data_IF_220243742103
#
_entry.id   IF_220243742103
#
_cell.length_a   1.000
_cell.length_b   1.000
_cell.length_c   1.000
_cell.angle_alpha   90.00
_cell.angle_beta   90.00
_cell.angle_gamma   90.00
#
_symmetry.space_group_name_H-M   'P 1'
#
loop_
_entity.id
_entity.type
_entity.pdbx_description
1 polymer ?
#
# COMPACT_ATOMS: atom_id res chain seq x y z
N UNK A 1 19.25 -15.69 -17.33
CA UNK A 1 18.52 -15.26 -16.87
C UNK A 1 17.77 -14.12 -18.13
N UNK A 2 16.54 -14.59 -18.29
CA UNK A 2 15.72 -13.07 -18.93
C UNK A 2 15.50 -11.67 -18.36
N UNK A 3 15.77 -11.00 -19.07
CA UNK A 3 15.77 -9.70 -18.87
C UNK A 3 14.68 -9.10 -19.12
N UNK A 4 13.75 -8.66 -17.79
CA UNK A 4 12.54 -7.90 -18.65
C UNK A 4 13.11 -6.62 -19.07
N UNK A 5 12.01 -6.28 -20.27
CA UNK A 5 12.39 -4.71 -20.81
C UNK A 5 11.81 -4.10 -20.05
N UNK A 6 12.09 -2.85 -19.54
CA UNK A 6 11.83 -1.88 -18.35
C UNK A 6 10.74 -0.91 -19.18
N UNK A 7 9.42 -0.28 -19.17
CA UNK A 7 8.58 0.32 -20.15
C UNK A 7 9.32 1.77 -19.58
N UNK A 8 8.38 2.56 -20.49
CA UNK A 8 8.71 3.71 -20.30
C UNK A 8 7.98 4.49 -18.87
N UNK A 9 8.65 5.65 -18.08
CA UNK A 9 7.87 6.35 -17.05
C UNK A 9 7.80 7.36 -17.72
N UNK A 10 6.08 7.65 -17.24
CA UNK A 10 4.83 8.49 -17.18
C UNK A 10 4.58 8.88 -15.76
N UNK A 11 3.85 10.03 -15.68
CA UNK A 11 3.14 10.62 -14.66
C UNK A 11 1.71 10.00 -14.74
N UNK A 12 0.64 9.33 -13.88
CA UNK A 12 -0.76 8.76 -14.16
C UNK A 12 -1.23 10.73 -14.04
N UNK A 13 -2.52 10.65 -15.00
CA UNK A 13 -3.15 11.70 -15.10
C UNK A 13 -4.66 10.73 -14.43
N UNK A 14 -4.25 10.38 -13.09
CA UNK A 14 -5.53 10.19 -12.16
C UNK A 14 -5.91 11.37 -11.73
N UNK A 15 -7.66 11.04 -11.50
CA UNK A 15 -7.63 12.57 -10.69
C UNK A 15 -7.61 12.21 -8.92
N UNK A 16 -7.08 10.99 -8.77
CA UNK A 16 -7.06 10.42 -7.52
C UNK A 16 -6.25 9.29 -7.53
N UNK A 17 -6.14 8.87 -6.05
CA UNK A 17 -5.39 7.05 -6.17
C UNK A 17 -6.05 6.95 -4.82
N UNK A 18 -6.61 5.95 -4.54
CA UNK A 18 -7.30 5.17 -3.39
C UNK A 18 -6.29 4.36 -2.83
N UNK A 19 -6.40 4.26 -1.20
CA UNK A 19 -5.95 3.31 -0.55
C UNK A 19 -7.07 2.96 0.37
N UNK A 20 -7.29 1.40 0.37
CA UNK A 20 -8.15 1.37 1.83
C UNK A 20 -7.15 0.26 2.71
N UNK A 21 -7.38 0.47 3.77
CA UNK A 21 -6.82 -0.35 4.91
C UNK A 21 -8.06 -0.80 5.91
N UNK A 22 -7.90 -1.52 6.68
CA UNK A 22 -8.80 -1.85 8.44
C UNK A 22 -8.43 -0.94 9.23
N UNK A 23 -9.26 -0.40 10.43
CA UNK A 23 -9.31 0.53 10.94
C UNK A 23 -8.51 0.60 12.13
N UNK A 24 -8.77 -0.96 12.65
CA UNK A 24 -8.48 -1.76 13.79
C UNK A 24 -7.42 -1.39 14.13
N UNK A 25 -6.12 -0.85 13.29
CA UNK A 25 -4.53 -0.31 13.56
C UNK A 25 -4.51 0.57 14.71
N UNK A 26 -3.94 0.86 15.48
CA UNK A 26 -3.85 2.02 16.19
C UNK A 26 -3.17 3.19 15.53
N UNK A 27 -3.69 4.16 15.59
CA UNK A 27 -3.44 5.77 14.75
C UNK A 27 -1.83 5.85 15.03
N UNK A 28 -0.72 5.65 14.26
CA UNK A 28 0.37 5.63 13.85
C UNK A 28 0.38 7.38 14.52
N UNK A 29 1.11 7.55 15.44
CA UNK A 29 0.88 9.49 15.23
C UNK A 29 2.45 9.92 15.34
N UNK A 30 3.69 8.44 15.18
CA UNK A 30 4.81 9.71 15.11
C UNK A 30 5.54 9.82 14.19
N UNK A 31 4.50 10.15 12.61
CA UNK A 31 4.93 10.67 11.78
C UNK A 31 3.83 12.00 11.25
N UNK A 32 3.32 12.46 12.41
CA UNK A 32 2.19 13.24 12.31
C UNK A 32 2.69 14.43 13.47
N UNK A 33 2.76 13.74 14.84
CA UNK A 33 3.56 14.64 15.74
C UNK A 33 4.50 15.43 16.01
N UNK A 34 5.21 15.61 15.37
CA UNK A 34 6.56 15.60 16.34
C UNK A 34 7.43 17.08 15.58
N UNK A 35 6.75 17.42 14.03
CA UNK A 35 7.39 18.36 13.41
C UNK A 35 8.89 18.51 13.18
N UNK A 36 9.70 16.81 13.30
CA UNK A 36 10.67 17.35 12.93
C UNK A 36 11.39 16.49 12.00
N UNK A 37 12.90 17.61 11.47
CA UNK A 37 13.15 16.79 10.43
C UNK A 37 14.01 15.20 10.52
N UNK A 38 13.60 14.71 9.13
CA UNK A 38 14.33 13.64 8.80
C UNK A 38 15.32 13.05 9.85
N UNK A 39 16.50 13.72 9.78
CA UNK A 39 17.64 13.05 10.43
C UNK A 39 16.93 13.20 12.15
N UNK A 40 16.48 14.13 13.03
CA UNK A 40 15.54 14.15 13.91
C UNK A 40 15.73 13.04 14.38
N UNK A 41 14.24 12.57 13.39
CA UNK A 41 13.22 11.44 13.38
C UNK A 41 14.17 10.07 13.41
N UNK A 42 14.87 10.09 12.96
CA UNK A 42 16.16 9.12 12.92
C UNK A 42 16.49 8.76 14.37
N UNK A 43 17.48 9.92 14.44
CA UNK A 43 17.63 9.88 15.85
C UNK A 43 16.52 9.62 16.89
N UNK A 44 15.40 9.81 17.37
CA UNK A 44 14.55 9.46 18.14
C UNK A 44 14.47 7.88 17.60
N UNK A 45 14.16 7.51 16.80
CA UNK A 45 13.86 5.98 16.24
C UNK A 45 15.35 5.25 16.90
N UNK A 46 16.54 5.56 16.47
CA UNK A 46 17.42 4.48 16.68
C UNK A 46 17.74 4.47 18.37
N UNK A 47 17.23 5.71 19.21
CA UNK A 47 16.99 5.30 20.61
C UNK A 47 16.00 4.36 20.82
N UNK A 48 14.79 5.14 20.31
CA UNK A 48 13.17 4.19 20.89
C UNK A 48 13.54 2.42 20.01
N UNK A 49 14.39 2.05 19.51
CA UNK A 49 14.87 0.72 18.63
C UNK A 49 15.65 0.38 19.97
N UNK A 50 16.19 0.77 20.56
CA UNK A 50 17.09 -0.03 22.00
C UNK A 50 16.35 0.01 23.20
N UNK A 51 14.69 1.04 23.42
CA UNK A 51 14.43 1.26 24.45
C UNK A 51 12.72 1.31 24.45
N UNK A 52 12.23 1.34 23.52
CA UNK A 52 10.60 1.33 23.61
C UNK A 52 10.04 0.47 22.42
N UNK A 53 9.28 -1.00 22.84
CA UNK A 53 8.99 -1.89 21.75
C UNK A 53 7.91 -1.45 21.63
N UNK A 54 7.40 -0.22 22.18
CA UNK A 54 6.01 0.58 21.79
C UNK A 54 5.84 1.42 20.43
N UNK A 55 7.35 1.75 20.54
CA UNK A 55 7.81 2.81 19.08
C UNK A 55 8.07 2.07 17.99
N UNK A 56 8.89 1.25 18.10
CA UNK A 56 9.48 0.03 16.88
C UNK A 56 7.89 -0.29 16.77
N UNK A 57 6.64 -0.84 17.27
CA UNK A 57 5.41 -1.55 16.44
C UNK A 57 4.62 -0.64 15.79
N UNK A 58 4.68 1.16 16.31
CA UNK A 58 3.79 2.21 16.11
C UNK A 58 4.69 2.22 14.37
N UNK A 59 5.91 2.40 14.41
CA UNK A 59 6.58 3.70 13.25
C UNK A 59 6.96 2.48 12.74
N UNK A 60 7.33 1.22 12.57
CA UNK A 60 7.88 -0.14 11.66
C UNK A 60 9.57 -0.17 11.92
N UNK A 61 10.19 -0.09 11.01
CA UNK A 61 11.33 0.11 10.55
C UNK A 61 12.11 1.07 9.73
N UNK A 62 12.42 2.37 10.29
CA UNK A 62 12.72 3.38 9.61
C UNK A 62 14.11 3.47 8.51
N UNK A 63 14.74 2.24 9.21
CA UNK A 63 16.33 2.45 8.36
C UNK A 63 16.14 1.72 6.59
N UNK A 64 15.08 0.92 6.89
CA UNK A 64 14.09 0.59 5.48
C UNK A 64 13.88 1.60 4.35
N UNK A 65 13.52 2.76 4.49
CA UNK A 65 12.84 4.06 4.58
C UNK A 65 14.46 4.52 3.82
N UNK A 66 15.09 4.71 2.46
CA UNK A 66 15.80 5.67 1.94
C UNK A 66 15.61 7.50 2.68
N UNK A 67 17.08 7.63 2.64
CA UNK A 67 17.10 8.83 3.45
C UNK A 67 17.09 10.13 2.09
N UNK A 68 15.88 10.86 2.70
CA UNK A 68 15.55 11.64 1.94
C UNK A 68 13.81 11.34 1.74
N UNK A 69 13.77 9.99 1.86
CA UNK A 69 12.21 9.61 1.23
C UNK A 69 11.13 9.53 2.44
N UNK A 70 11.61 9.81 3.65
CA UNK A 70 10.72 10.24 5.09
C UNK A 70 9.36 10.95 4.34
N UNK A 71 8.34 11.20 4.55
CA UNK A 71 7.13 11.76 4.58
C UNK A 71 6.21 12.44 6.04
N UNK A 72 6.59 13.26 5.95
CA UNK A 72 5.92 13.70 7.93
C UNK A 72 4.38 14.76 7.42
N UNK A 73 3.34 15.08 8.95
CA UNK A 73 2.55 15.71 8.58
C UNK A 73 1.46 14.79 8.59
N UNK A 74 0.27 15.60 8.59
CA UNK A 74 -1.32 14.46 8.84
C UNK A 74 -1.26 13.35 7.95
N UNK A 75 -1.76 12.11 8.29
CA UNK A 75 -1.77 10.95 7.93
C UNK A 75 -0.66 10.59 7.02
N UNK A 76 0.43 10.82 7.74
CA UNK A 76 2.11 10.50 6.93
C UNK A 76 2.04 8.99 7.45
N UNK A 77 1.67 8.45 8.69
CA UNK A 77 1.28 7.54 8.67
C UNK A 77 0.84 6.35 7.82
N UNK A 78 -0.04 6.86 7.10
CA UNK A 78 -0.98 5.74 6.14
C UNK A 78 0.06 5.50 4.76
N UNK A 79 0.90 6.29 4.62
CA UNK A 79 1.61 6.15 3.63
C UNK A 79 3.35 5.50 4.18
N UNK A 80 3.66 5.86 5.04
CA UNK A 80 4.95 5.00 6.03
C UNK A 80 4.70 4.03 6.36
N UNK A 81 3.86 3.73 6.99
CA UNK A 81 3.56 2.57 7.60
C UNK A 81 3.50 1.08 6.14
N UNK A 82 3.16 1.43 5.46
CA UNK A 82 3.48 0.22 3.83
C UNK A 82 5.19 0.22 3.86
N UNK A 83 5.72 1.00 4.62
CA UNK A 83 7.49 1.09 4.13
C UNK A 83 8.03 0.44 4.70
N UNK A 84 7.60 0.56 6.07
CA UNK A 84 7.96 0.17 7.57
C UNK A 84 7.57 -0.82 8.09
N UNK A 85 7.13 -1.25 7.83
CA UNK A 85 5.95 -2.43 8.19
C UNK A 85 6.01 -3.50 7.05
N UNK A 86 6.98 -4.02 6.95
CA UNK A 86 7.25 -5.57 5.72
C UNK A 86 7.06 -6.67 6.32
N UNK A 87 7.62 -7.50 5.29
CA UNK A 87 7.77 -9.30 5.70
C UNK A 87 6.77 -9.87 5.22
N UNK A 88 5.66 -9.27 4.73
CA UNK A 88 4.67 -10.27 3.93
C UNK A 88 4.82 -9.61 2.12
N UNK A 89 5.07 -11.22 1.23
CA UNK A 89 4.90 -11.40 0.07
C UNK A 89 3.56 -10.71 -0.28
N UNK A 90 3.78 -10.01 -1.24
CA UNK A 90 2.71 -9.57 -2.54
C UNK A 90 2.82 -9.62 -3.67
N UNK A 91 2.16 -8.98 -5.02
CA UNK A 91 2.47 -9.05 -6.11
C UNK A 91 3.84 -8.57 -6.86
N UNK A 92 4.47 -7.31 -6.48
CA UNK A 92 5.86 -6.31 -6.51
C UNK A 92 6.48 -6.84 -5.87
N UNK A 93 6.28 -7.11 -4.49
CA UNK A 93 7.93 -7.62 -3.45
C UNK A 93 7.62 -9.18 -2.80
N UNK A 94 9.00 -9.68 -2.85
CA UNK A 94 8.97 -10.79 -2.00
C UNK A 94 9.07 -10.62 -0.55
N UNK A 95 8.38 -9.34 0.13
CA UNK A 95 8.20 -8.82 1.66
C UNK A 95 9.90 -8.26 2.15
N UNK A 96 10.75 -8.28 1.14
CA UNK A 96 12.16 -7.88 1.49
C UNK A 96 12.38 -6.35 1.61
N UNK A 97 10.94 -5.68 0.93
CA UNK A 97 10.94 -4.16 0.88
C UNK A 97 9.52 -3.93 0.82
N UNK A 98 9.04 -2.76 1.23
CA UNK A 98 7.57 -2.20 1.47
C UNK A 98 7.74 -2.04 0.12
N UNK A 99 5.74 -1.79 -0.27
CA UNK A 99 5.50 -1.06 -1.30
C UNK A 99 3.79 -0.48 -0.87
N UNK A 100 3.51 0.72 -1.48
CA UNK A 100 2.18 1.23 -1.14
C UNK A 100 1.40 1.02 -2.35
N UNK A 101 0.75 0.29 -2.19
CA UNK A 101 -0.95 -0.09 -3.21
C UNK A 101 -1.79 0.62 -3.37
N UNK A 102 -2.37 1.26 -4.08
CA UNK A 102 -3.39 1.80 -4.34
C UNK A 102 -4.29 1.65 -5.42
N UNK A 103 -5.86 1.80 -5.69
CA UNK A 103 -6.41 1.66 -6.71
C UNK A 103 -6.27 3.11 -7.34
N UNK A 104 -6.89 3.23 -8.77
CA UNK A 104 -7.32 4.75 -9.26
C UNK A 104 -8.75 5.46 -8.86
N UNK A 105 -9.20 4.34 -8.52
CA UNK A 105 -10.88 4.68 -7.85
C UNK A 105 -11.18 4.19 -6.74
N UNK A 106 -12.49 4.45 -6.08
CA UNK A 106 -12.71 3.66 -4.66
C UNK A 106 -13.06 2.18 -5.21
N UNK A 107 -13.90 2.19 -6.21
CA UNK A 107 -14.07 0.69 -6.69
C UNK A 107 -13.05 -0.31 -6.57
N UNK A 108 -11.66 0.13 -7.72
CA UNK A 108 -10.92 -0.46 -7.93
C UNK A 108 -9.62 -0.79 -6.63
N UNK A 109 -10.07 -0.24 -5.82
CA UNK A 109 -9.27 -0.22 -4.49
C UNK A 109 -10.06 -1.23 -3.01
N UNK A 110 -11.33 -1.03 -3.50
CA UNK A 110 -12.48 -2.27 -2.60
C UNK A 110 -12.46 -3.42 -3.55
N UNK A 111 -12.41 -3.81 -4.77
CA UNK A 111 -12.35 -5.20 -5.13
C UNK A 111 -11.17 -5.74 -4.47
N UNK A 112 -10.10 -4.84 -4.71
CA UNK A 112 -8.74 -5.54 -4.54
C UNK A 112 -8.26 -6.08 -3.09
N UNK A 113 -9.08 -4.87 -2.36
CA UNK A 113 -9.08 -5.14 -0.59
C UNK A 113 -10.13 -6.14 -0.24
N UNK A 114 -11.09 -6.80 -0.90
CA UNK A 114 -12.22 -7.39 -0.66
C UNK A 114 -11.55 -9.02 -0.94
N UNK A 115 -10.74 -9.18 -1.99
CA UNK A 115 -10.07 -9.90 -2.44
C UNK A 115 -9.07 -10.56 -1.67
N UNK A 116 -8.18 -9.41 -1.00
CA UNK A 116 -7.35 -9.65 0.16
C UNK A 116 -7.76 -10.06 1.43
N UNK A 117 -9.10 -9.67 1.95
CA UNK A 117 -9.32 -9.37 2.83
C UNK A 117 -9.95 -11.13 3.06
N UNK A 118 -10.81 -11.63 1.94
CA UNK A 118 -11.44 -12.49 2.20
C UNK A 118 -10.22 -13.77 2.27
N UNK A 119 -8.79 -13.80 1.72
CA UNK A 119 -7.65 -14.57 1.46
C UNK A 119 -7.78 -14.88 3.09
N UNK A 120 -6.96 -13.68 3.74
CA UNK A 120 -6.67 -13.82 4.65
C UNK A 120 -7.72 -14.23 5.81
N UNK A 121 -8.74 -13.99 5.97
CA UNK A 121 -10.02 -14.21 6.36
C UNK A 121 -10.15 -16.01 6.53
N UNK A 122 -10.08 -16.35 5.10
CA UNK A 122 -10.16 -17.49 4.92
C UNK A 122 -9.24 -18.95 6.03
N UNK A 123 -8.12 -17.85 5.86
CA UNK A 123 -6.73 -18.48 5.91
C UNK A 123 -6.59 -18.62 7.62
N UNK A 124 -7.29 -17.92 8.34
CA UNK A 124 -7.48 -17.77 9.93
C UNK A 124 -8.60 -18.41 10.24
N UNK A 125 -10.06 -18.85 9.43
CA UNK A 125 -10.58 -19.52 9.91
C UNK A 125 -11.95 -18.72 10.39
N UNK A 126 -12.04 -17.67 9.50
CA UNK A 126 -12.80 -16.78 10.80
C UNK A 126 -14.65 -16.83 10.54
N UNK A 127 -15.47 -16.88 11.60
CA UNK A 127 -16.67 -16.74 11.21
C UNK A 127 -17.29 -15.82 10.58
N UNK A 128 -18.81 -15.44 10.30
CA UNK A 128 -19.22 -14.36 9.76
C UNK A 128 -18.65 -13.04 10.60
N UNK A 129 -18.48 -11.97 10.43
CA UNK A 129 -17.84 -11.01 10.85
C UNK A 129 -18.45 -9.75 9.93
N UNK A 130 -17.84 -8.19 10.09
CA UNK A 130 -18.28 -6.94 9.60
C UNK A 130 -16.87 -6.63 9.63
N UNK A 131 -16.21 -6.27 8.75
CA UNK A 131 -14.67 -5.88 8.86
C UNK A 131 -14.70 -4.55 8.43
N UNK A 132 -13.99 -3.55 9.38
CA UNK A 132 -14.45 -2.18 9.23
C UNK A 132 -13.19 -1.68 8.59
N UNK A 133 -13.01 -1.27 7.61
CA UNK A 133 -12.62 -0.48 6.46
C UNK A 133 -12.33 1.01 6.39
N UNK A 134 -11.19 1.69 6.29
CA UNK A 134 -11.26 3.17 5.74
C UNK A 134 -10.46 3.17 4.64
N UNK A 135 -11.28 3.83 3.85
CA UNK A 135 -10.75 4.53 2.22
C UNK A 135 -9.55 5.60 2.65
N UNK A 136 -8.84 5.79 1.94
CA UNK A 136 -7.47 7.64 2.26
C UNK A 136 -7.42 7.62 0.65
N UNK A 137 -7.54 8.45 0.66
CA UNK A 137 -7.67 9.48 -0.71
C UNK A 137 -6.58 10.76 -0.96
N UNK A 138 -5.60 10.28 -1.94
CA UNK A 138 -4.39 10.99 -2.54
C UNK A 138 -4.11 11.10 -4.13
N UNK A 139 -3.15 11.75 -3.96
CA UNK A 139 -2.95 12.07 -5.36
C UNK A 139 -1.50 11.19 -5.96
N UNK A 140 -0.81 10.73 -7.43
CA UNK A 140 0.31 10.18 -7.57
C UNK A 140 1.16 11.52 -7.97
N UNK A 141 2.30 11.35 -7.17
CA UNK A 141 3.04 12.81 -7.41
C UNK A 141 4.27 12.63 -8.40
N UNK A 142 4.44 11.15 -8.52
CA UNK A 142 6.08 11.10 -8.94
C UNK A 142 5.51 10.01 -10.68
N UNK A 143 6.54 10.45 -11.54
CA UNK A 143 6.47 9.32 -12.71
C UNK A 143 6.79 7.65 -12.41
N UNK A 144 5.89 6.99 -13.24
CA UNK A 144 5.67 5.40 -12.90
C UNK A 144 5.76 4.75 -14.06
N UNK A 145 6.44 3.44 -13.78
CA UNK A 145 6.72 2.49 -14.59
C UNK A 145 5.37 2.05 -15.28
N UNK A 146 4.69 2.03 -16.23
CA UNK A 146 3.62 1.87 -16.81
C UNK A 146 3.98 0.01 -17.32
N UNK A 147 3.47 -0.93 -16.27
CA UNK A 147 3.45 -2.29 -16.99
C UNK A 147 1.67 -2.98 -17.48
N UNK A 148 0.47 -1.90 -17.80
CA UNK A 148 0.17 -2.32 -18.38
C UNK A 148 -0.64 -2.75 -19.79
N UNK A 149 0.35 -2.06 -21.08
CA UNK A 149 0.66 -2.78 -22.18
C UNK A 149 0.98 -4.57 -21.44
N UNK A 150 0.21 -5.06 -23.40
CA UNK A 150 -0.10 -6.43 -23.68
C UNK A 150 1.30 -7.25 -23.14
N UNK A 151 2.11 -6.68 -23.68
CA UNK A 151 3.57 -7.25 -23.63
C UNK A 151 3.72 -7.62 -22.07
N UNK A 152 3.12 -7.04 -21.11
CA UNK A 152 3.63 -7.40 -19.56
C UNK A 152 2.38 -8.02 -18.68
N UNK A 153 1.77 -8.72 -20.12
CA UNK A 153 0.40 -10.16 -19.68
C UNK A 153 1.35 -11.23 -18.57
N UNK A 154 2.28 -11.25 -18.52
CA UNK A 154 3.09 -12.45 -17.97
C UNK A 154 3.36 -11.96 -16.16
N UNK A 155 3.12 -10.67 -15.79
CA UNK A 155 3.15 -10.03 -14.67
C UNK A 155 1.58 -9.86 -14.07
N UNK A 156 0.62 -10.44 -14.46
CA UNK A 156 -0.75 -10.73 -13.97
C UNK A 156 -1.65 -11.60 -13.69
N UNK A 157 -0.59 -12.72 -13.19
CA UNK A 157 -1.46 -13.91 -13.52
C UNK A 157 -2.02 -13.80 -11.76
N UNK A 158 -3.21 -14.20 -11.65
CA UNK A 158 -4.27 -13.66 -10.90
C UNK A 158 -4.18 -14.69 -9.32
N UNK A 159 -3.39 -16.10 -9.32
CA UNK A 159 -2.63 -17.16 -8.37
C UNK A 159 -2.08 -15.91 -7.46
N UNK A 160 -2.23 -16.28 -5.93
CA UNK A 160 -1.29 -15.05 -5.21
C UNK A 160 -0.17 -16.14 -4.80
N UNK A 161 -0.10 -17.18 -5.34
CA UNK A 161 1.27 -18.34 -4.77
C UNK A 161 1.97 -18.02 -6.50
N UNK A 162 1.78 -17.42 -7.58
CA UNK A 162 2.49 -17.35 -8.20
C UNK A 162 3.26 -15.87 -8.73
N UNK A 163 2.99 -14.92 -7.62
CA UNK A 163 3.55 -14.01 -7.64
C UNK A 163 5.21 -13.93 -7.94
N UNK A 164 5.97 -15.01 -8.65
CA UNK A 164 7.49 -14.82 -8.40
C UNK A 164 7.87 -14.15 -9.60
N UNK A 165 7.39 -13.77 -10.84
CA UNK A 165 7.74 -13.05 -12.27
C UNK A 165 7.29 -12.21 -11.93
N UNK A 166 6.24 -11.22 -11.13
CA UNK A 166 6.05 -9.98 -11.27
C UNK A 166 7.13 -9.34 -9.83
N UNK A 167 7.80 -10.47 -8.96
CA UNK A 167 8.57 -9.91 -8.19
C UNK A 167 10.19 -9.91 -8.56
N UNK A 168 10.63 -10.66 -9.69
CA UNK A 168 11.35 -10.70 -10.36
C UNK A 168 11.54 -9.40 -11.16
N UNK A 169 10.60 -8.70 -11.75
CA UNK A 169 10.67 -7.65 -13.04
C UNK A 169 10.48 -6.49 -11.46
N UNK A 170 10.30 -6.86 -10.41
CA UNK A 170 10.38 -5.45 -9.58
C UNK A 170 11.90 -5.27 -8.79
N UNK A 171 13.06 -6.52 -8.71
CA UNK A 171 13.80 -6.58 -8.38
C UNK A 171 14.96 -6.44 -9.20
N UNK A 172 14.23 -6.78 -10.83
CA UNK A 172 15.43 -6.32 -11.70
C UNK A 172 14.97 -4.60 -12.16
N UNK A 173 13.67 -4.21 -11.98
CA UNK A 173 13.36 -2.72 -12.31
C UNK A 173 14.34 -1.74 -10.74
N UNK A 174 14.43 -1.89 -9.84
CA UNK A 174 15.24 -1.57 -8.74
C UNK A 174 16.57 -1.61 -8.88
N UNK A 175 17.17 -2.42 -9.65
CA UNK A 175 18.70 -2.83 -9.85
C UNK A 175 19.28 -2.15 -10.69
N UNK A 176 18.45 -1.91 -11.92
CA UNK A 176 18.34 -0.60 -12.98
C UNK A 176 18.50 0.62 -12.89
N UNK A 177 16.96 1.15 -12.27
CA UNK A 177 16.61 2.23 -12.06
C UNK A 177 16.21 2.49 -10.02
N UNK A 178 16.97 2.30 -9.13
CA UNK A 178 17.49 2.21 -7.80
C UNK A 178 16.53 3.80 -7.11
N UNK A 179 15.86 4.65 -8.38
CA UNK A 179 15.64 5.95 -7.82
C UNK A 179 13.67 5.41 -8.17
N UNK A 180 13.50 4.59 -9.00
CA UNK A 180 11.96 4.16 -9.64
C UNK A 180 11.13 4.55 -7.96
N UNK A 181 10.02 5.07 -9.05
CA UNK A 181 9.26 5.77 -7.81
C UNK A 181 7.94 4.62 -7.03
N UNK A 182 7.27 4.08 -8.53
CA UNK A 182 6.10 2.93 -8.73
C UNK A 182 6.07 2.42 -9.84
N UNK A 183 5.41 1.51 -10.05
CA UNK A 183 4.51 0.66 -10.95
C UNK A 183 3.17 0.94 -11.18
N UNK A 184 2.64 1.20 -12.13
CA UNK A 184 0.99 1.28 -12.93
C UNK A 184 0.78 0.31 -13.61
N UNK A 185 0.26 -0.53 -13.15
CA UNK A 185 -0.87 -1.93 -13.46
C UNK A 185 -2.41 -2.08 -13.70
N UNK A 186 -2.86 -2.67 -14.28
CA UNK A 186 -4.03 -3.47 -14.51
C UNK A 186 -4.47 -4.03 -12.84
N UNK A 187 -5.67 -3.56 -12.81
CA UNK A 187 -6.34 -4.53 -11.72
C UNK A 187 -6.77 -6.01 -12.04
N UNK A 188 -6.25 -6.86 -11.33
CA UNK A 188 -6.66 -8.57 -11.79
C UNK A 188 -8.57 -8.62 -11.56
N UNK A 189 -8.80 -7.97 -10.45
CA UNK A 189 -10.34 -8.19 -9.36
C UNK A 189 -10.81 -6.78 -10.47
N UNK A 190 -10.32 -5.68 -11.04
CA UNK A 190 -11.68 -5.24 -11.33
C UNK A 190 -11.24 -4.98 -13.08
N UNK A 191 -12.16 -5.41 -14.19
CA UNK A 191 -11.63 -4.96 -15.26
C UNK A 191 -11.93 -3.64 -15.60
N UNK A 192 -10.51 -3.20 -16.32
CA UNK A 192 -10.39 -1.71 -16.82
C UNK A 192 -10.45 -0.65 -15.35
N UNK A 193 -9.94 -1.76 -14.32
CA UNK A 193 -9.58 -0.57 -13.20
C UNK A 193 -8.04 -0.79 -13.01
N UNK A 194 -7.21 0.16 -12.81
CA UNK A 194 -5.56 0.40 -12.51
C UNK A 194 -5.03 0.54 -11.35
N UNK A 195 -3.91 0.12 -11.24
CA UNK A 195 -3.52 0.11 -9.80
C UNK A 195 -2.13 0.65 -9.54
N UNK A 196 -1.97 1.37 -8.46
CA UNK A 196 -0.42 1.42 -8.18
C UNK A 196 0.06 0.95 -7.10
N UNK A 197 1.62 0.54 -7.43
CA UNK A 197 2.30 0.20 -6.46
C UNK A 197 3.85 0.80 -6.38
N UNK A 198 3.23 2.08 -5.17
CA UNK A 198 4.11 3.12 -5.01
C UNK A 198 5.43 2.33 -4.22
N UNK A 199 7.24 2.55 -5.01
CA UNK A 199 7.86 1.93 -4.19
C UNK A 199 8.73 2.45 -3.40
N UNK A 200 8.61 4.12 -3.38
CA UNK A 200 9.01 4.60 -2.44
C UNK A 200 7.66 5.86 -1.75
N UNK A 201 7.81 6.57 -0.63
CA UNK A 201 7.13 7.40 0.39
C UNK A 201 6.54 8.50 -0.74
N UNK A 202 7.29 9.61 -1.30
CA UNK A 202 6.81 10.29 -2.14
C UNK A 202 6.26 10.27 -3.15
N UNK A 203 6.13 8.69 -4.05
CA UNK A 203 5.37 8.71 -4.85
C UNK A 203 4.14 9.21 -4.92
N UNK A 204 3.43 9.14 -3.80
CA UNK A 204 2.27 9.61 -3.13
C UNK A 204 2.17 11.10 -2.84
N UNK A 205 0.67 11.47 -2.64
CA UNK A 205 0.94 12.30 -1.23
C UNK A 205 0.27 12.08 0.11
N UNK A 206 0.43 12.68 0.91
CA UNK A 206 -0.21 12.69 2.21
C UNK A 206 -1.69 12.31 1.73
N UNK A 207 -2.54 11.53 1.95
CA UNK A 207 -3.95 11.05 1.87
C UNK A 207 -4.91 11.96 3.05
N UNK A 208 -6.21 12.46 1.97
CA UNK A 208 -7.09 12.85 3.02
C UNK A 208 -7.95 11.62 3.80
N UNK A 209 -8.52 11.53 4.89
CA UNK A 209 -9.84 10.78 5.19
C UNK A 209 -10.72 10.95 3.97
N UNK A 210 -11.05 9.56 3.33
CA UNK A 210 -12.01 8.96 2.57
C UNK A 210 -13.05 7.96 3.30
N UNK A 211 -14.46 7.56 3.17
CA UNK A 211 -15.37 7.11 3.39
C UNK A 211 -14.77 5.51 4.46
N UNK A 212 -15.57 5.85 5.27
CA UNK A 212 -15.76 4.39 6.34
C UNK A 212 -16.38 3.53 5.64
N UNK A 213 -15.86 2.22 5.56
CA UNK A 213 -16.15 1.30 4.71
C UNK A 213 -16.82 -0.40 5.73
N UNK A 214 -17.64 -0.49 5.64
CA UNK A 214 -18.25 -2.24 6.20
C UNK A 214 -18.20 -3.22 5.36
N UNK A 215 -16.92 -4.22 5.01
CA UNK A 215 -17.20 -5.43 4.43
C UNK A 215 -17.95 -6.83 5.14
N UNK A 216 -19.03 -6.61 4.51
CA UNK A 216 -20.20 -7.78 5.35
C UNK A 216 -19.60 -9.24 4.78
N UNK A 217 -18.59 -10.24 5.73
CA UNK A 217 -18.40 -11.37 5.65
C UNK A 217 -19.36 -12.33 6.34
N UNK A 218 -19.93 -13.12 5.17
CA UNK A 218 -20.66 -14.76 5.86
C UNK A 218 -19.92 -16.11 6.18
N UNK A 219 -18.22 -15.68 6.31
CA UNK A 219 -17.83 -16.75 6.51
C UNK A 219 -17.43 -17.54 5.41
N UNK A 220 -17.51 -17.30 4.18
CA UNK A 220 -17.03 -17.78 2.96
C UNK A 220 -16.38 -16.32 2.09
N UNK A 221 -16.95 -15.74 2.11
CA UNK A 221 -17.10 -14.33 0.89
C UNK A 221 -17.65 -13.00 1.77
N UNK A 222 -17.26 -12.25 1.17
CA UNK A 222 -17.86 -10.45 1.26
C UNK A 222 -18.69 -10.76 0.23
N UNK A 223 -20.15 -10.49 0.94
CA UNK A 223 -21.43 -10.60 0.21
C UNK A 223 -21.30 -8.73 -0.02
N UNK A 224 -21.77 -7.97 0.54
CA UNK A 224 -21.36 -6.53 0.50
C UNK A 224 -20.48 -5.73 1.25
N UNK A 225 -20.82 -4.37 0.74
CA UNK A 225 -19.78 -3.05 0.65
C UNK A 225 -20.54 -1.92 1.36
N UNK A 226 -20.62 -1.79 2.42
CA UNK A 226 -21.76 -0.51 2.88
C UNK A 226 -20.55 0.44 3.16
N UNK A 227 -21.02 2.02 2.15
CA UNK A 227 -20.60 3.24 3.20
C UNK A 227 -21.35 3.50 4.62
N UNK A 228 -20.33 3.58 5.57
CA UNK A 228 -21.08 4.13 6.80
C UNK A 228 -21.21 5.53 7.17
N UNK A 229 -21.93 5.73 7.84
CA UNK A 229 -21.82 7.88 8.48
C UNK A 229 -22.25 7.18 9.79
N UNK A 230 -21.24 8.37 10.31
CA UNK A 230 -21.36 8.77 11.48
C UNK A 230 -22.41 9.85 12.01
N UNK A 231 -23.78 9.28 12.59
CA UNK A 231 -25.01 9.88 12.84
C UNK A 231 -24.73 10.92 14.44
N UNK A 232 -24.23 10.52 15.82
CA UNK A 232 -24.00 11.28 16.39
C UNK A 232 -22.21 10.86 16.94
N UNK A 233 -21.52 11.79 17.74
CA UNK A 233 -20.42 11.72 19.05
C UNK A 233 -21.11 11.98 20.01
N UNK A 234 -20.75 11.48 20.78
CA UNK A 234 -21.26 11.82 22.55
C UNK A 234 -19.89 11.92 23.30
#
# INVERSE_FOLDING_TARGET
>A
MSSFRLPRRYRPRWQQQVRVIATRHPPIDLFESLGLAEDELRGVWALAELTNPRLQQQAGNLNRVRKGDVVTGSNASIVMAAFTHIGFPSRFTDGSFGIYYAGRDLETAVRETVFHRELDARDAGLGPDVFQMRAWIGQVQKSCYDVRGKEYDHLYDPDVNSYGIAQAFTRQLLSEDPGAWGIVYRSVRHPGGDCLAALRPPCVSLPQTGPLLAYHWDGTRVTHVDEMETLYQF
#
